data_IF_430999874917
#
_entry.id   IF_430999874917
#
_cell.length_a   1.000
_cell.length_b   1.000
_cell.length_c   1.000
_cell.angle_alpha   90.00
_cell.angle_beta   90.00
_cell.angle_gamma   90.00
#
_symmetry.space_group_name_H-M   'P 1'
#
loop_
_entity.id
_entity.type
_entity.pdbx_description
1 polymer ?
#
# COMPACT_ATOMS: atom_id res chain seq x y z
N UNK A 1 -37.54 -43.15 3.48
CA UNK A 1 -37.07 -42.76 2.25
C UNK A 1 -36.94 -40.96 3.22
N UNK A 2 -37.16 -40.47 3.67
CA UNK A 2 -37.19 -39.27 3.81
C UNK A 2 -35.51 -38.95 4.71
N UNK A 3 -34.79 -39.77 5.55
CA UNK A 3 -33.51 -39.20 5.90
C UNK A 3 -32.29 -39.43 4.85
N UNK A 4 -32.54 -40.16 3.59
CA UNK A 4 -31.33 -39.84 2.53
C UNK A 4 -31.66 -38.44 1.82
N UNK A 5 -32.89 -37.61 2.10
CA UNK A 5 -33.17 -36.89 1.24
C UNK A 5 -32.46 -35.75 2.02
N UNK A 6 -32.49 -35.61 3.26
CA UNK A 6 -32.05 -35.08 4.19
C UNK A 6 -29.97 -34.98 4.32
N UNK A 7 -29.78 -36.14 4.33
CA UNK A 7 -28.13 -36.53 4.02
C UNK A 7 -28.06 -35.50 2.97
N UNK A 8 -28.44 -35.70 1.35
CA UNK A 8 -28.36 -35.34 0.09
C UNK A 8 -27.99 -33.73 -0.04
N UNK A 9 -29.35 -33.20 1.35
CA UNK A 9 -29.63 -31.76 0.51
C UNK A 9 -28.17 -31.28 1.70
N UNK A 10 -27.82 -31.68 3.09
CA UNK A 10 -26.50 -31.47 3.78
C UNK A 10 -25.41 -31.52 3.06
N UNK A 11 -25.17 -32.87 2.23
CA UNK A 11 -23.91 -32.96 1.96
C UNK A 11 -23.86 -32.20 0.65
N UNK A 12 -24.59 -31.49 -0.31
CA UNK A 12 -24.75 -30.28 -1.38
C UNK A 12 -24.42 -29.35 -0.79
N UNK A 13 -25.28 -28.57 0.55
CA UNK A 13 -24.71 -27.22 1.11
C UNK A 13 -23.28 -27.65 1.30
N UNK A 14 -22.72 -28.21 2.02
CA UNK A 14 -21.16 -28.51 2.23
C UNK A 14 -20.43 -28.40 0.93
N UNK A 15 -20.71 -29.28 -0.15
CA UNK A 15 -19.88 -29.11 -1.05
C UNK A 15 -19.66 -28.15 -1.54
N UNK A 16 -21.32 -26.82 -1.80
CA UNK A 16 -21.17 -26.24 -2.17
C UNK A 16 -20.38 -24.74 -1.33
N UNK A 17 -20.41 -24.89 0.01
CA UNK A 17 -19.62 -23.94 0.70
C UNK A 17 -18.05 -24.60 0.49
N UNK A 18 -17.37 -25.60 0.19
CA UNK A 18 -16.17 -25.37 -0.08
C UNK A 18 -15.90 -24.84 -1.48
N UNK A 19 -16.55 -24.87 -2.18
CA UNK A 19 -16.08 -24.75 -3.41
C UNK A 19 -16.74 -23.01 -3.74
N UNK A 20 -17.22 -22.32 -2.71
CA UNK A 20 -17.07 -21.02 -2.21
C UNK A 20 -15.67 -20.82 -1.66
N UNK A 21 -15.52 -21.27 -0.89
CA UNK A 21 -14.01 -21.15 0.09
C UNK A 21 -12.69 -21.84 -0.81
N UNK A 22 -12.96 -22.02 -2.07
CA UNK A 22 -11.99 -22.05 -3.17
C UNK A 22 -11.40 -20.45 -3.09
N UNK A 23 -10.98 -19.58 -2.15
CA UNK A 23 -10.42 -18.72 -2.26
C UNK A 23 -8.76 -18.90 -2.84
N UNK A 24 -8.64 -18.83 -4.00
CA UNK A 24 -7.18 -18.88 -4.26
C UNK A 24 -6.15 -18.33 -3.64
N UNK A 25 -5.61 -19.71 -2.97
CA UNK A 25 -4.55 -19.01 -1.90
C UNK A 25 -3.63 -17.80 -2.49
N UNK A 26 -3.36 -16.62 -2.19
CA UNK A 26 -3.19 -15.49 -2.72
C UNK A 26 -1.30 -16.10 -3.11
N UNK A 27 -0.76 -16.19 -4.36
CA UNK A 27 0.08 -16.24 -5.32
C UNK A 27 1.45 -15.87 -4.31
N UNK A 28 2.35 -16.99 -4.19
CA UNK A 28 3.31 -16.27 -3.30
C UNK A 28 4.36 -15.58 -4.46
N UNK A 29 4.93 -14.58 -3.98
CA UNK A 29 6.11 -13.67 -4.53
C UNK A 29 7.35 -14.28 -4.76
N UNK A 30 7.41 -14.49 -6.22
CA UNK A 30 8.79 -15.20 -6.11
C UNK A 30 9.87 -14.11 -6.16
N UNK A 31 9.96 -13.19 -6.40
CA UNK A 31 11.28 -12.25 -6.45
C UNK A 31 11.24 -10.94 -5.99
N UNK A 32 11.00 -11.21 -4.62
CA UNK A 32 11.17 -9.33 -4.06
C UNK A 32 12.66 -9.22 -3.45
N UNK A 33 12.56 -8.17 -4.21
CA UNK A 33 13.82 -7.09 -4.10
C UNK A 33 13.81 -6.46 -2.79
N UNK A 34 15.06 -6.49 -1.61
CA UNK A 34 14.87 -5.76 -0.78
C UNK A 34 16.21 -4.37 -1.02
N UNK A 35 15.76 -4.09 -0.25
CA UNK A 35 17.41 -2.45 -0.04
C UNK A 35 18.29 -2.85 0.68
N UNK A 36 18.85 -2.05 1.07
CA UNK A 36 20.02 -2.49 2.05
C UNK A 36 20.27 -1.98 3.49
N UNK A 37 19.40 -0.53 3.25
CA UNK A 37 19.29 0.62 4.81
C UNK A 37 18.04 0.37 5.35
N UNK A 38 18.05 -0.37 6.70
CA UNK A 38 16.50 -0.25 7.91
C UNK A 38 16.12 0.87 8.32
N UNK A 39 15.43 1.80 7.32
CA UNK A 39 14.80 3.01 7.69
C UNK A 39 13.48 2.55 7.82
N UNK A 40 13.00 1.81 8.15
CA UNK A 40 11.27 2.02 7.64
C UNK A 40 11.17 1.09 8.95
N UNK A 41 10.05 2.72 9.79
CA UNK A 41 9.14 1.87 11.06
C UNK A 41 8.76 0.85 11.07
N UNK A 42 8.57 0.04 12.21
CA UNK A 42 7.69 -1.08 12.34
C UNK A 42 5.80 -0.19 12.25
N UNK A 43 4.94 -0.99 11.28
CA UNK A 43 3.70 -0.57 11.24
C UNK A 43 3.22 0.87 10.01
N UNK A 44 4.68 1.32 9.79
CA UNK A 44 4.45 2.84 8.96
C UNK A 44 4.18 2.55 7.36
N UNK A 45 4.81 1.10 6.77
CA UNK A 45 4.15 0.94 5.76
C UNK A 45 2.74 -0.12 5.17
N UNK A 46 2.51 -0.70 6.65
CA UNK A 46 0.82 -1.16 6.92
C UNK A 46 -0.27 -0.17 7.06
N UNK A 47 0.42 0.93 7.49
CA UNK A 47 -0.46 1.71 7.62
C UNK A 47 -1.00 2.60 6.18
N UNK A 48 0.77 2.59 5.64
CA UNK A 48 0.59 3.42 4.43
C UNK A 48 -0.55 3.25 3.05
N UNK A 49 -0.16 1.56 3.07
CA UNK A 49 -0.86 0.95 2.42
C UNK A 49 -2.25 0.82 1.97
N UNK A 50 -2.34 0.67 3.38
CA UNK A 50 -4.31 0.62 3.83
C UNK A 50 -4.98 2.05 3.17
N UNK A 51 -4.27 2.64 2.86
CA UNK A 51 -4.86 4.57 2.51
C UNK A 51 -4.75 4.08 0.84
N UNK A 52 -4.58 2.85 0.22
CA UNK A 52 -5.20 3.14 -1.06
C UNK A 52 -6.24 3.07 -1.05
N UNK A 53 -7.10 3.88 -2.02
CA UNK A 53 -8.38 3.45 -2.24
C UNK A 53 -8.50 2.70 -3.85
N UNK A 54 -9.51 2.16 -3.41
CA UNK A 54 -10.15 1.07 -4.48
C UNK A 54 -11.74 1.63 -4.71
N UNK A 55 -11.71 1.37 -6.04
CA UNK A 55 -13.00 0.96 -6.50
C UNK A 55 -14.30 0.29 -5.72
N UNK A 56 -15.45 0.07 -6.28
CA UNK A 56 -16.76 0.30 -5.82
C UNK A 56 -16.57 -1.56 -5.39
N UNK A 57 -15.68 -1.91 -6.63
CA UNK A 57 -15.94 -3.49 -6.57
C UNK A 57 -14.60 -4.26 -5.76
N UNK A 58 -13.85 -3.35 -5.10
CA UNK A 58 -12.92 -3.37 -4.34
C UNK A 58 -11.38 -4.25 -5.52
N UNK A 59 -11.29 -3.69 -6.06
CA UNK A 59 -10.41 -3.21 -7.01
C UNK A 59 -9.61 -1.94 -7.47
N UNK A 60 -8.53 -1.99 -8.14
CA UNK A 60 -7.28 -0.87 -8.11
C UNK A 60 -7.95 -0.27 -8.86
N UNK A 61 -8.53 1.29 -9.30
CA UNK A 61 -8.67 2.11 -9.92
C UNK A 61 -8.47 2.22 -11.63
N UNK A 62 -9.19 1.88 -12.70
CA UNK A 62 -8.20 1.13 -13.31
C UNK A 62 -8.03 3.00 -14.79
N UNK A 63 -8.27 4.10 -13.91
CA UNK A 63 -7.84 5.29 -14.42
C UNK A 63 -6.72 5.59 -13.73
N UNK A 64 -5.87 5.24 -12.92
CA UNK A 64 -4.83 5.17 -12.53
C UNK A 64 -3.84 4.73 -13.00
N UNK A 65 -2.76 4.92 -13.52
CA UNK A 65 -1.45 4.14 -13.91
C UNK A 65 -0.48 4.16 -12.75
N UNK A 66 -0.46 4.41 -11.52
CA UNK A 66 -0.45 4.28 -10.42
C UNK A 66 -0.65 4.89 -9.29
N UNK A 67 -0.40 4.17 -8.06
CA UNK A 67 -0.93 4.45 -6.77
C UNK A 67 -0.34 4.64 -5.62
N UNK A 68 -0.31 5.86 -4.60
CA UNK A 68 0.99 6.06 -3.81
C UNK A 68 0.55 6.86 -2.85
N UNK A 69 0.66 6.16 -1.50
CA UNK A 69 0.20 6.60 -0.30
C UNK A 69 1.58 6.90 0.89
N UNK A 70 1.47 7.62 2.11
CA UNK A 70 2.81 7.58 2.31
C UNK A 70 1.86 7.58 3.79
N UNK A 71 3.10 6.94 4.66
CA UNK A 71 2.60 6.97 6.21
C UNK A 71 3.91 7.16 7.07
N UNK A 72 4.23 8.17 7.79
CA UNK A 72 5.40 8.12 8.48
C UNK A 72 6.26 7.98 7.61
N UNK A 73 7.57 7.00 8.10
CA UNK A 73 8.72 6.25 7.12
C UNK A 73 8.90 5.91 6.03
N UNK A 74 7.62 5.66 5.81
CA UNK A 74 7.13 4.97 4.77
C UNK A 74 6.25 5.68 3.52
N UNK A 75 6.37 5.05 2.47
CA UNK A 75 6.01 5.77 1.25
C UNK A 75 5.44 3.92 0.60
N UNK A 76 4.56 3.81 0.04
CA UNK A 76 3.92 2.27 -0.72
C UNK A 76 3.33 3.16 -1.91
N UNK A 77 4.12 1.88 -3.24
CA UNK A 77 3.52 2.23 -4.91
C UNK A 77 3.23 1.10 -5.37
N UNK A 78 1.93 1.79 -6.00
CA UNK A 78 1.76 0.50 -6.97
C UNK A 78 1.67 1.10 -8.43
N UNK A 79 2.53 0.33 -9.15
CA UNK A 79 2.24 0.67 -10.48
C UNK A 79 1.94 -0.10 -11.41
N UNK A 80 0.48 0.40 -12.10
CA UNK A 80 -0.25 -0.56 -13.17
C UNK A 80 -0.47 0.25 -14.56
N UNK A 81 0.80 0.14 -15.60
CA UNK A 81 0.67 0.78 -16.60
C UNK A 81 -0.31 0.38 -17.53
N UNK A 82 -0.44 -0.46 -17.66
CA UNK A 82 -1.69 -1.08 -18.04
C UNK A 82 -3.50 -1.10 -17.59
N UNK A 83 -3.43 -0.87 -16.55
CA UNK A 83 -4.86 -0.79 -16.14
C UNK A 83 -5.61 -1.97 -15.58
N UNK A 84 -4.47 -2.79 -14.92
CA UNK A 84 -5.18 -4.00 -14.93
C UNK A 84 -6.50 -4.11 -13.83
N UNK A 85 -6.99 -4.51 -13.62
CA UNK A 85 -8.39 -4.84 -12.89
C UNK A 85 -7.29 -6.06 -11.77
N UNK A 86 -6.92 -5.06 -11.00
CA UNK A 86 -6.31 -5.94 -9.60
C UNK A 86 -7.06 -5.70 -7.72
N UNK A 87 -7.49 -7.16 -7.92
CA UNK A 87 -8.08 -7.21 -6.55
C UNK A 87 -7.36 -6.50 -5.14
N UNK A 88 -8.01 -5.83 -4.58
CA UNK A 88 -7.65 -4.94 -2.84
C UNK A 88 -6.82 -6.16 -2.01
N UNK A 89 -7.53 -8.01 -1.90
CA UNK A 89 -7.13 -8.48 -1.19
C UNK A 89 -5.63 -9.08 -2.03
N UNK A 90 -5.25 -8.83 -3.31
CA UNK A 90 -4.14 -9.54 -4.15
C UNK A 90 -3.60 -8.52 -3.14
N UNK A 91 -3.29 -7.22 -3.52
CA UNK A 91 -2.51 -5.85 -3.30
C UNK A 91 -1.77 -6.36 -1.74
N UNK A 92 -3.14 -5.97 -0.68
CA UNK A 92 -2.41 -5.80 0.65
C UNK A 92 -1.67 -7.37 0.80
N UNK A 93 -2.34 -8.50 0.36
CA UNK A 93 -1.31 -10.06 0.57
C UNK A 93 0.40 -9.80 -0.03
N UNK A 94 0.15 -8.98 -0.94
CA UNK A 94 1.13 -8.45 -1.86
C UNK A 94 2.41 -7.65 -1.17
N UNK A 95 1.92 -6.55 -0.80
CA UNK A 95 2.63 -5.82 0.67
C UNK A 95 2.94 -6.89 1.64
N UNK A 96 2.22 -7.18 2.68
CA UNK A 96 2.53 -7.97 3.72
C UNK A 96 3.79 -9.04 3.50
N UNK A 97 3.80 -9.62 1.86
CA UNK A 97 4.88 -10.93 1.64
C UNK A 97 6.26 -9.71 1.48
N UNK A 98 6.53 -8.39 1.22
CA UNK A 98 7.20 -7.19 1.15
C UNK A 98 7.91 -7.34 2.20
N UNK A 99 6.65 -6.84 3.05
CA UNK A 99 7.35 -6.72 4.54
C UNK A 99 8.10 -8.03 5.08
N UNK A 100 7.50 -8.67 5.33
CA UNK A 100 7.46 -9.93 5.70
C UNK A 100 9.43 -10.36 5.27
N UNK A 101 9.12 -10.45 3.96
CA UNK A 101 10.81 -10.63 3.74
C UNK A 101 12.01 -9.75 3.79
N UNK A 102 11.25 -8.24 3.68
CA UNK A 102 12.21 -7.09 3.65
C UNK A 102 12.56 -6.71 5.10
N UNK A 103 12.17 -6.88 5.95
CA UNK A 103 12.31 -6.67 7.26
C UNK A 103 12.74 -5.42 7.44
N UNK A 104 11.72 -4.06 7.85
CA UNK A 104 12.28 -2.94 7.82
C UNK A 104 12.66 -2.28 7.19
N UNK A 105 13.32 -2.76 5.62
CA UNK A 105 14.14 -2.27 4.62
C UNK A 105 12.53 -1.94 3.16
N UNK A 106 13.37 -1.07 2.29
CA UNK A 106 12.40 -1.00 1.10
C UNK A 106 12.41 -2.27 0.74
N UNK A 107 11.32 -2.19 -0.16
CA UNK A 107 11.39 -3.76 -0.99
C UNK A 107 10.54 -3.38 -2.36
N UNK A 108 10.55 -4.48 -3.38
CA UNK A 108 10.00 -4.40 -4.14
C UNK A 108 9.78 -5.69 -5.26
N UNK A 109 8.73 -5.89 -5.43
CA UNK A 109 8.27 -7.01 -6.50
C UNK A 109 7.25 -6.88 -7.36
N UNK A 110 7.29 -7.83 -9.16
CA UNK A 110 6.17 -7.80 -9.46
C UNK A 110 4.83 -8.64 -9.45
N UNK A 111 3.85 -8.54 -9.82
CA UNK A 111 2.51 -9.13 -9.17
C UNK A 111 2.42 -10.09 -9.72
N UNK A 112 2.41 -11.40 -9.74
CA UNK A 112 2.18 -12.68 -10.38
C UNK A 112 1.27 -12.70 -11.01
N UNK A 113 0.43 -12.79 -12.54
CA UNK A 113 -0.55 -12.76 -13.05
C UNK A 113 -1.07 -11.40 -13.14
N UNK A 114 -0.26 -10.35 -13.26
CA UNK A 114 -0.63 -8.56 -13.32
C UNK A 114 0.58 -8.33 -14.07
N UNK A 115 0.39 -8.42 -15.14
CA UNK A 115 1.36 -7.72 -16.39
C UNK A 115 1.51 -6.80 -16.23
N UNK A 116 2.94 -6.40 -15.66
CA UNK A 116 3.11 -4.49 -15.54
C UNK A 116 3.24 -4.42 -14.18
N UNK A 117 1.94 -4.92 -13.47
CA UNK A 117 2.39 -4.45 -12.20
C UNK A 117 3.09 -4.60 -11.07
N UNK A 118 3.26 -3.82 -10.43
CA UNK A 118 4.45 -4.09 -9.65
C UNK A 118 4.51 -3.16 -8.30
N UNK A 119 4.88 -3.52 -6.88
CA UNK A 119 4.12 -2.63 -5.61
C UNK A 119 6.12 -2.32 -5.22
N UNK A 120 5.92 -1.21 -4.81
CA UNK A 120 7.25 -1.10 -3.90
C UNK A 120 6.69 -0.50 -2.78
N UNK A 121 7.68 -0.48 -1.41
CA UNK A 121 8.26 -0.06 -0.09
C UNK A 121 9.30 1.30 -0.38
N UNK A 122 9.38 2.15 -0.06
CA UNK A 122 10.62 3.41 0.18
C UNK A 122 10.38 3.87 1.47
N UNK A 123 11.56 4.23 1.83
CA UNK A 123 11.85 5.25 2.79
C UNK A 123 11.38 6.78 2.08
N UNK A 124 10.60 7.07 3.12
CA UNK A 124 10.15 8.75 3.15
C UNK A 124 10.68 9.37 3.67
N UNK A 125 11.37 10.16 2.28
CA UNK A 125 12.37 11.06 2.62
C UNK A 125 11.42 12.30 2.95
N UNK A 126 11.47 12.94 3.83
CA UNK A 126 10.89 14.67 4.02
C UNK A 126 10.31 14.84 2.87
N UNK A 127 8.97 16.08 2.71
CA UNK A 127 8.46 16.28 1.59
C UNK A 127 9.06 17.50 1.49
N UNK A 128 9.65 17.76 0.04
CA UNK A 128 10.29 18.99 0.02
C UNK A 128 9.12 19.76 -0.08
N UNK A 129 9.30 21.45 -0.35
CA UNK A 129 7.98 22.30 0.31
C UNK A 129 7.14 22.45 -1.11
N UNK A 130 7.63 22.05 -1.85
CA UNK A 130 6.96 21.25 -2.94
C UNK A 130 5.79 20.05 -3.35
N UNK A 131 6.05 19.07 -2.70
CA UNK A 131 5.46 17.90 -2.41
C UNK A 131 4.60 18.14 -1.79
N UNK A 132 3.45 17.60 -2.02
CA UNK A 132 1.89 17.34 -1.10
C UNK A 132 1.94 15.90 -0.80
N UNK A 133 1.97 15.37 0.26
CA UNK A 133 1.48 13.94 0.81
C UNK A 133 0.52 14.16 1.61
N UNK A 134 -0.41 12.81 1.30
CA UNK A 134 -1.42 12.51 2.24
C UNK A 134 -1.65 12.17 3.53
N UNK A 135 -0.59 12.20 4.31
CA UNK A 135 -0.41 12.34 5.56
C UNK A 135 0.35 13.67 6.06
N UNK A 136 0.28 14.51 5.23
CA UNK A 136 0.29 16.19 5.59
C UNK A 136 -0.64 16.43 6.32
N UNK A 137 -0.81 16.99 7.20
CA UNK A 137 -2.26 17.84 8.57
C UNK A 137 -2.24 19.37 7.26
N UNK A 138 -3.75 18.87 7.16
CA UNK A 138 -4.09 20.03 6.50
C UNK A 138 -4.13 21.34 7.62
N UNK A 139 -3.83 22.61 6.59
CA UNK A 139 -3.52 23.64 7.78
C UNK A 139 -2.69 23.91 8.09
N UNK A 140 -1.48 23.03 8.45
CA UNK A 140 0.16 23.56 9.04
C UNK A 140 0.58 24.95 7.78
N UNK A 141 0.84 25.47 8.39
CA UNK A 141 1.88 26.56 7.47
C UNK A 141 2.87 26.35 7.72
N UNK A 142 3.03 26.13 6.60
CA UNK A 142 4.65 25.53 5.66
C UNK A 142 5.60 26.79 5.49
N UNK A 143 7.02 26.47 6.33
CA UNK A 143 7.82 27.75 6.14
C UNK A 143 8.97 27.03 5.64
N UNK A 144 8.83 27.77 4.05
CA UNK A 144 10.24 27.83 3.41
C UNK A 144 11.20 28.55 4.14
N UNK A 145 12.51 28.53 3.90
CA UNK A 145 13.50 29.46 4.50
C UNK A 145 12.90 31.16 3.54
N UNK A 146 12.33 31.62 4.17
CA UNK A 146 11.86 33.33 3.58
C UNK A 146 13.42 34.00 3.21
N UNK A 147 12.86 34.78 2.33
CA UNK A 147 14.13 36.06 2.12
C UNK A 147 15.11 36.51 3.06
N UNK A 148 16.12 36.24 3.00
CA UNK A 148 17.04 36.94 4.23
C UNK A 148 16.16 37.91 4.80
N UNK A 149 16.01 38.13 6.26
CA UNK A 149 15.63 39.48 6.74
C UNK A 149 14.19 39.16 7.85
N UNK A 150 13.46 38.08 7.20
CA UNK A 150 12.11 37.90 7.74
C UNK A 150 12.66 36.61 8.84
N UNK A 151 12.12 37.18 10.30
CA UNK A 151 12.43 36.21 11.30
C UNK A 151 11.03 35.85 11.48
N UNK A 152 11.07 34.25 11.00
CA UNK A 152 10.00 33.11 10.92
C UNK A 152 9.65 32.33 12.39
N UNK A 153 9.06 32.71 13.36
CA UNK A 153 8.43 32.37 14.82
C UNK A 153 8.34 30.68 14.42
N UNK A 154 9.10 30.38 14.93
CA UNK A 154 9.30 28.38 14.50
C UNK A 154 7.63 27.70 15.04
N UNK A 155 7.28 28.09 16.56
CA UNK A 155 6.16 28.28 16.89
C UNK A 155 4.80 27.90 16.24
N UNK A 156 5.04 28.67 15.15
CA UNK A 156 4.07 29.16 13.90
C UNK A 156 4.11 28.44 12.75
N UNK A 157 5.22 27.26 12.72
CA UNK A 157 5.30 26.13 11.96
C UNK A 157 5.01 24.88 12.05
N UNK A 158 4.30 24.51 11.14
CA UNK A 158 3.66 22.74 11.57
C UNK A 158 4.54 21.55 11.45
N UNK A 159 5.36 22.25 10.36
CA UNK A 159 6.45 21.21 10.10
C UNK A 159 8.10 22.26 9.74
N UNK A 160 9.06 21.74 9.75
CA UNK A 160 10.40 22.10 9.53
C UNK A 160 10.88 21.29 8.33
N UNK A 161 11.05 22.10 6.67
CA UNK A 161 11.45 21.67 5.66
C UNK A 161 13.05 22.38 5.49
N UNK A 162 13.86 21.17 5.90
CA UNK A 162 15.40 21.53 5.56
C UNK A 162 15.34 21.38 4.07
N UNK A 163 15.84 22.33 3.29
CA UNK A 163 15.68 22.48 1.51
C UNK A 163 17.18 22.11 1.54
N UNK A 164 18.30 21.12 2.08
CA UNK A 164 19.55 20.52 2.07
C UNK A 164 19.84 19.44 2.35
N UNK A 165 18.61 18.15 2.14
CA UNK A 165 18.86 16.63 2.77
C UNK A 165 18.48 15.72 1.89
#
# INVERSE_FOLDING_TARGET
MALHRVVLVVAISLLNLQSSLQQTKPSSLKHITCGHKKNLHAGDCAAAYRKILYDGDSTLDQNESSAERTSGSCVTNIKNPKFMNVPKAIIENAFDQILARCNSRSGSAALPGFDGVRLSTRHHRHPSASSWEDDMELNRVFCSNGPKGIKIVKQDCGLQIDPYQ
#
